data_IF_826513800002
#
_entry.id   IF_826513800002
#
_cell.length_a   1.000
_cell.length_b   1.000
_cell.length_c   1.000
_cell.angle_alpha   90.00
_cell.angle_beta   90.00
_cell.angle_gamma   90.00
#
_symmetry.space_group_name_H-M   'P 1'
#
loop_
_entity.id
_entity.type
_entity.pdbx_description
1 polymer ?
#
# COMPACT_ATOMS: atom_id res chain seq x y z
N UNK A 1 16.00 1.84 13.54
CA UNK A 1 15.01 3.19 12.34
C UNK A 1 15.77 2.44 10.61
N UNK A 2 16.19 2.41 10.40
CA UNK A 2 16.44 2.03 8.59
C UNK A 2 15.77 1.04 8.29
N UNK A 3 15.22 -0.23 8.68
CA UNK A 3 14.67 -1.45 8.35
C UNK A 3 12.71 -0.94 7.82
N UNK A 4 12.85 -0.23 9.29
CA UNK A 4 11.15 0.03 9.59
C UNK A 4 11.27 0.88 7.88
N UNK A 5 11.63 1.65 8.10
CA UNK A 5 11.62 2.91 6.57
C UNK A 5 11.76 2.41 5.00
N UNK A 6 12.94 1.01 5.28
CA UNK A 6 13.00 0.31 3.71
C UNK A 6 11.43 -0.79 3.56
N UNK A 7 10.92 -1.02 4.79
CA UNK A 7 10.02 -1.88 4.95
C UNK A 7 8.65 -1.22 4.36
N UNK A 8 8.12 -0.05 5.03
CA UNK A 8 7.36 0.69 4.46
C UNK A 8 7.40 1.06 3.45
N UNK A 9 8.23 1.31 2.69
CA UNK A 9 8.76 2.39 1.07
C UNK A 9 8.44 1.05 0.10
N UNK A 10 9.01 -0.42 0.75
CA UNK A 10 8.86 -1.30 -0.31
C UNK A 10 7.27 -1.52 -0.46
N UNK A 11 6.41 -1.53 0.44
CA UNK A 11 5.05 -1.70 0.94
C UNK A 11 3.80 -0.81 0.23
N UNK A 12 4.72 0.49 0.35
CA UNK A 12 4.07 1.66 -0.88
C UNK A 12 4.33 1.45 -1.79
N UNK A 13 5.36 1.00 -2.31
CA UNK A 13 5.73 0.97 -3.81
C UNK A 13 4.76 -0.69 -4.42
N UNK A 14 5.08 -1.23 -3.41
CA UNK A 14 3.58 -2.24 -3.98
C UNK A 14 2.38 -2.40 -3.99
N UNK A 15 1.50 -1.64 -3.14
CA UNK A 15 0.32 -0.88 -3.19
C UNK A 15 0.05 0.10 -4.81
N UNK A 16 1.37 0.87 -5.03
CA UNK A 16 1.14 2.08 -6.42
C UNK A 16 1.55 0.87 -7.76
N UNK A 17 2.43 -0.39 -7.61
CA UNK A 17 2.54 -0.92 -8.19
C UNK A 17 1.27 -1.62 -8.99
N UNK A 18 0.49 -2.58 -7.71
CA UNK A 18 -0.69 -2.99 -7.63
C UNK A 18 -1.50 -2.15 -8.16
N UNK A 19 -1.70 -0.94 -7.69
CA UNK A 19 -2.88 0.25 -8.58
C UNK A 19 -2.67 0.01 -10.20
N UNK A 20 -1.33 0.66 -10.78
CA UNK A 20 -0.79 0.90 -12.01
C UNK A 20 -0.95 -0.31 -12.50
N UNK A 21 -0.91 -1.76 -12.25
CA UNK A 21 -0.82 -2.89 -13.14
C UNK A 21 -2.96 -3.40 -13.16
N UNK A 22 -3.69 -3.05 -12.45
CA UNK A 22 -4.68 -2.82 -12.46
C UNK A 22 -5.45 -2.07 -13.19
N UNK A 23 -4.85 -0.76 -13.57
CA UNK A 23 -5.65 0.38 -13.93
C UNK A 23 -5.99 0.12 -15.78
N UNK A 24 -5.20 -0.10 -16.48
CA UNK A 24 -4.87 -0.37 -17.89
C UNK A 24 -6.51 -0.86 -17.76
N UNK A 25 -6.24 -2.61 -17.12
CA UNK A 25 -7.73 -3.69 -16.75
C UNK A 25 -9.30 -2.32 -17.05
N UNK A 26 -8.86 -1.99 -15.78
CA UNK A 26 -10.06 -0.82 -15.70
C UNK A 26 -10.41 -0.22 -16.71
N UNK A 27 -9.58 0.72 -17.20
CA UNK A 27 -9.44 1.45 -18.64
C UNK A 27 -9.97 0.79 -19.75
N UNK A 28 -10.10 -0.60 -20.07
CA UNK A 28 -10.60 -1.21 -20.86
C UNK A 28 -12.03 -1.19 -20.75
N UNK A 29 -12.60 -1.44 -19.63
CA UNK A 29 -13.87 -1.83 -18.85
C UNK A 29 -14.71 -0.58 -18.94
N UNK A 30 -14.05 0.33 -18.53
CA UNK A 30 -14.66 1.80 -18.54
C UNK A 30 -15.31 2.17 -20.38
N UNK A 31 -14.06 1.37 -20.96
CA UNK A 31 -14.14 1.87 -22.30
C UNK A 31 -15.40 0.68 -23.33
N UNK A 32 -15.46 -0.04 -22.49
CA UNK A 32 -16.96 -1.12 -23.02
C UNK A 32 -18.30 -0.53 -22.50
N UNK A 33 -18.58 0.11 -20.92
CA UNK A 33 -19.32 0.71 -20.67
C UNK A 33 -19.60 1.92 -21.31
N UNK A 34 -18.73 2.55 -21.62
CA UNK A 34 -19.25 4.12 -22.52
C UNK A 34 -19.46 3.64 -23.67
N UNK A 35 -19.40 2.70 -24.62
CA UNK A 35 -19.55 2.31 -25.63
C UNK A 35 -20.91 1.67 -25.66
N UNK A 36 -21.36 1.13 -24.53
CA UNK A 36 -22.68 0.45 -23.90
C UNK A 36 -23.81 1.46 -24.04
N UNK A 37 -23.47 2.59 -23.50
CA UNK A 37 -23.70 3.96 -23.43
C UNK A 37 -23.95 4.85 -24.94
N UNK A 38 -23.71 4.63 -25.73
CA UNK A 38 -24.10 5.07 -27.09
C UNK A 38 -22.69 6.60 -27.27
N UNK A 39 -21.72 6.20 -26.33
CA UNK A 39 -20.66 6.84 -27.39
C UNK A 39 -19.44 6.15 -28.42
N UNK A 40 -19.41 7.10 -29.47
CA UNK A 40 -18.50 6.84 -30.57
C UNK A 40 -17.63 6.79 -31.24
N UNK A 41 -16.58 7.27 -30.14
CA UNK A 41 -15.55 7.52 -30.16
C UNK A 41 -14.21 7.19 -29.16
N UNK A 42 -13.31 7.25 -29.73
CA UNK A 42 -12.03 6.84 -28.12
C UNK A 42 -11.78 5.49 -28.03
N UNK A 43 -12.50 4.87 -28.54
CA UNK A 43 -12.31 3.09 -27.89
C UNK A 43 -10.92 2.24 -27.80
N UNK A 44 -9.92 3.03 -28.46
CA UNK A 44 -8.78 2.25 -28.91
C UNK A 44 -7.73 2.34 -27.05
N UNK A 45 -8.39 1.12 -26.66
CA UNK A 45 -6.93 0.87 -25.14
C UNK A 45 -6.02 0.31 -25.41
N UNK A 46 -4.74 -0.14 -25.55
CA UNK A 46 -3.53 -0.84 -25.55
C UNK A 46 -3.26 -1.01 -24.06
N UNK A 47 -3.44 -2.50 -23.64
CA UNK A 47 -2.99 -2.75 -22.68
C UNK A 47 -1.57 -3.46 -22.64
N UNK A 48 -0.62 -2.33 -22.02
CA UNK A 48 1.03 -2.82 -21.75
C UNK A 48 1.03 -4.06 -20.60
N UNK A 49 2.08 -4.69 -21.27
CA UNK A 49 2.30 -5.88 -20.46
C UNK A 49 3.46 -5.17 -19.04
N UNK A 50 4.06 -4.07 -19.27
CA UNK A 50 5.29 -3.83 -18.55
C UNK A 50 4.46 -3.57 -17.11
N UNK A 51 3.65 -2.72 -17.02
CA UNK A 51 2.97 -2.85 -15.40
C UNK A 51 3.05 -3.76 -14.58
N UNK A 52 2.52 -5.23 -15.09
CA UNK A 52 2.55 -6.81 -14.78
C UNK A 52 4.56 -7.16 -14.43
N UNK A 53 4.84 -6.82 -15.31
CA UNK A 53 6.76 -6.84 -14.99
C UNK A 53 7.07 -6.41 -13.96
N UNK A 54 6.58 -5.17 -13.88
CA UNK A 54 7.39 -4.12 -12.90
C UNK A 54 6.69 -4.77 -11.12
N UNK A 55 5.33 -5.03 -11.08
CA UNK A 55 4.66 -5.79 -9.92
C UNK A 55 5.11 -7.26 -9.54
N UNK A 56 5.60 -8.04 -10.78
CA UNK A 56 6.62 -9.44 -10.48
C UNK A 56 7.97 -9.02 -9.76
N UNK A 57 8.67 -7.65 -10.60
CA UNK A 57 9.82 -7.32 -10.19
C UNK A 57 10.08 -6.99 -8.82
N UNK A 58 8.88 -5.87 -8.52
CA UNK A 58 8.98 -5.40 -6.59
C UNK A 58 8.54 -6.95 -5.99
N UNK A 59 7.26 -6.98 -6.16
CA UNK A 59 6.91 -8.50 -5.38
C UNK A 59 8.16 -9.76 -5.16
N UNK A 60 9.03 -10.01 -5.91
CA UNK A 60 9.95 -10.68 -6.06
C UNK A 60 11.54 -9.75 -4.92
N UNK A 61 11.16 -8.56 -4.88
CA UNK A 61 12.46 -7.62 -4.15
C UNK A 61 11.88 -7.62 -2.63
N UNK A 62 10.32 -7.53 -2.49
CA UNK A 62 9.84 -7.78 -1.32
C UNK A 62 9.69 -8.78 -0.88
N UNK A 63 9.64 -10.00 -1.01
CA UNK A 63 9.91 -11.08 -0.94
C UNK A 63 11.41 -11.49 -0.74
N UNK A 64 12.27 -11.24 -1.20
CA UNK A 64 13.87 -11.52 -0.92
C UNK A 64 14.11 -10.71 0.13
N UNK A 65 13.68 -9.40 0.66
CA UNK A 65 13.87 -8.38 1.86
C UNK A 65 13.41 -9.05 2.79
N UNK A 66 11.90 -9.65 2.81
CA UNK A 66 11.82 -10.50 4.10
C UNK A 66 12.49 -11.60 4.40
N UNK A 67 12.86 -12.25 3.13
CA UNK A 67 13.34 -13.52 3.59
C UNK A 67 14.82 -13.42 4.34
N UNK A 68 15.63 -12.43 3.92
CA UNK A 68 17.04 -12.27 4.27
C UNK A 68 16.49 -11.31 5.91
N UNK A 69 16.10 -11.09 5.94
CA UNK A 69 15.82 -9.98 7.32
C UNK A 69 14.93 -11.23 8.42
N UNK A 70 14.61 -12.29 7.67
CA UNK A 70 13.85 -13.80 8.84
C UNK A 70 15.40 -14.45 9.01
N UNK A 71 15.97 -14.66 7.61
CA UNK A 71 17.35 -15.36 7.85
C UNK A 71 18.10 -15.15 9.07
N UNK A 72 18.26 -12.96 8.87
CA UNK A 72 19.28 -12.31 10.22
C UNK A 72 18.69 -12.79 11.56
N UNK A 73 17.00 -12.81 11.25
CA UNK A 73 17.03 -12.75 12.99
C UNK A 73 16.71 -14.23 13.74
N UNK A 74 16.62 -15.29 12.68
CA UNK A 74 16.38 -16.63 13.09
C UNK A 74 17.88 -16.62 13.76
N UNK A 75 19.24 -16.01 13.65
CA UNK A 75 19.93 -16.20 14.56
C UNK A 75 20.61 -15.88 16.03
N UNK A 76 19.17 -15.14 16.28
CA UNK A 76 19.38 -14.25 17.50
C UNK A 76 18.35 -15.47 18.42
N UNK A 77 18.95 -15.86 19.25
CA UNK A 77 18.16 -16.94 20.13
C UNK A 77 16.83 -16.39 20.88
N UNK A 78 16.91 -15.53 21.47
CA UNK A 78 15.79 -14.45 21.93
C UNK A 78 14.64 -13.81 21.31
N UNK A 79 14.14 -14.14 19.91
CA UNK A 79 12.85 -13.92 19.24
C UNK A 79 12.02 -14.61 19.07
N UNK A 80 10.68 -13.88 19.87
CA UNK A 80 9.53 -14.69 19.57
C UNK A 80 9.08 -15.21 17.83
N UNK A 81 8.74 -15.94 17.54
CA UNK A 81 8.19 -16.23 15.98
C UNK A 81 7.18 -15.84 15.75
N UNK A 82 6.26 -14.85 16.80
CA UNK A 82 5.45 -14.34 16.42
C UNK A 82 5.61 -12.77 16.11
N UNK A 83 6.58 -11.98 16.18
CA UNK A 83 7.41 -11.11 15.60
C UNK A 83 7.65 -11.16 14.78
N UNK A 84 7.89 -12.59 14.40
CA UNK A 84 8.19 -12.24 12.18
C UNK A 84 7.73 -12.12 11.50
N UNK A 85 5.88 -11.92 11.82
CA UNK A 85 5.18 -11.53 10.57
C UNK A 85 5.42 -10.38 10.34
N UNK A 86 5.79 -9.34 11.45
CA UNK A 86 6.10 -8.01 11.40
C UNK A 86 7.45 -7.40 11.10
N UNK A 87 8.08 -7.81 9.59
CA UNK A 87 9.06 -6.82 9.94
C UNK A 87 9.35 -5.42 10.25
N UNK A 88 8.90 -5.04 10.84
CA UNK A 88 8.40 -3.75 11.68
C UNK A 88 9.67 -3.20 12.82
N UNK A 89 10.28 -4.00 13.58
CA UNK A 89 11.07 -3.62 14.38
C UNK A 89 11.76 -4.63 15.02
N UNK A 90 12.67 -3.87 15.92
CA UNK A 90 13.82 -5.08 16.54
C UNK A 90 13.12 -5.17 17.94
N UNK A 91 12.55 -6.95 17.64
CA UNK A 91 11.75 -7.78 18.74
C UNK A 91 12.83 -7.47 20.27
N UNK A 92 14.36 -8.01 19.91
CA UNK A 92 15.40 -7.96 21.13
C UNK A 92 14.93 -6.74 21.93
N UNK A 93 14.45 -5.26 21.61
CA UNK A 93 14.07 -4.10 22.25
C UNK A 93 13.09 -3.98 22.53
N UNK A 94 12.55 -4.18 23.94
CA UNK A 94 10.96 -4.22 24.71
C UNK A 94 10.59 -2.43 24.31
N UNK A 95 11.64 -1.47 24.46
CA UNK A 95 11.01 -0.21 24.07
C UNK A 95 10.41 0.11 22.22
N UNK A 96 11.40 -0.44 21.51
CA UNK A 96 10.54 -0.89 20.33
C UNK A 96 9.17 -1.68 19.95
N UNK A 97 9.27 -2.84 20.79
CA UNK A 97 7.44 -3.57 20.99
C UNK A 97 7.01 -2.30 21.47
N UNK A 98 6.75 -1.52 22.62
CA UNK A 98 6.21 -0.39 23.14
C UNK A 98 5.40 0.68 22.01
N UNK A 99 6.47 0.86 21.37
CA UNK A 99 6.38 2.27 20.54
C UNK A 99 5.93 1.42 19.13
N UNK A 100 6.02 0.21 18.41
CA UNK A 100 5.22 -0.25 17.45
C UNK A 100 3.75 -0.14 18.01
N UNK A 101 3.56 -0.93 18.82
CA UNK A 101 2.59 -0.59 19.43
C UNK A 101 1.58 0.52 19.42
N UNK A 102 2.17 1.39 20.07
CA UNK A 102 1.62 3.06 19.80
C UNK A 102 1.15 3.32 18.29
N UNK A 103 2.60 2.84 17.76
CA UNK A 103 2.43 3.81 16.58
C UNK A 103 1.25 3.41 15.42
N UNK A 104 1.65 1.75 15.87
CA UNK A 104 0.09 0.65 14.95
C UNK A 104 -1.11 1.72 15.81
N UNK A 105 -1.54 2.15 16.56
CA UNK A 105 -2.80 2.85 17.12
C UNK A 105 -2.97 3.81 16.18
N UNK A 106 -1.78 4.78 16.23
CA UNK A 106 -2.18 5.62 15.47
C UNK A 106 -2.00 5.68 14.34
N UNK A 107 -1.34 4.72 13.58
CA UNK A 107 -1.57 4.65 11.94
C UNK A 107 -3.41 3.79 12.03
N UNK A 108 -3.84 3.55 12.67
CA UNK A 108 -5.40 2.97 12.27
C UNK A 108 -6.29 3.63 12.73
N UNK A 109 -5.83 4.52 13.61
CA UNK A 109 -6.62 5.70 14.01
C UNK A 109 -7.06 7.03 12.88
N UNK A 110 -5.34 7.00 12.13
CA UNK A 110 -5.63 7.88 11.08
C UNK A 110 -5.84 7.15 9.30
N UNK A 111 -6.07 6.06 9.36
CA UNK A 111 -6.51 4.88 8.35
C UNK A 111 -8.26 5.33 8.30
N UNK A 112 -8.49 5.40 9.66
CA UNK A 112 -10.10 5.48 9.97
C UNK A 112 -10.73 6.73 9.58
N UNK A 113 -9.83 7.87 10.22
CA UNK A 113 -10.48 9.40 9.96
C UNK A 113 -9.58 9.67 8.12
N UNK A 114 -8.98 9.15 7.54
CA UNK A 114 -8.49 9.54 6.32
C UNK A 114 -9.60 8.62 5.25
N UNK A 115 -10.00 7.64 6.07
CA UNK A 115 -10.94 6.48 4.60
C UNK A 115 -12.20 6.88 5.22
N UNK A 116 -12.73 7.79 5.51
CA UNK A 116 -14.04 8.39 5.92
C UNK A 116 -13.86 9.51 4.96
N UNK A 117 -13.13 10.37 4.70
CA UNK A 117 -12.90 11.42 3.66
C UNK A 117 -12.65 10.79 2.44
N UNK A 118 -11.77 9.91 2.10
CA UNK A 118 -11.75 9.17 0.76
C UNK A 118 -13.12 8.09 0.07
N UNK A 119 -13.64 8.02 1.68
CA UNK A 119 -14.66 7.07 0.85
C UNK A 119 -15.70 8.41 0.54
N UNK A 120 -16.18 9.18 1.48
CA UNK A 120 -17.28 10.38 1.57
C UNK A 120 -16.82 10.90 0.09
N UNK A 121 -15.86 11.35 -0.88
CA UNK A 121 -15.20 11.98 -1.48
C UNK A 121 -15.91 11.54 -3.01
N UNK A 122 -16.48 9.98 -2.88
CA UNK A 122 -17.34 9.48 -4.38
C UNK A 122 -18.63 9.80 -4.23
N UNK A 123 -18.97 10.93 -3.16
CA UNK A 123 -21.22 11.48 -3.25
C UNK A 123 -20.80 12.90 -4.19
N UNK A 124 -19.38 13.34 -4.78
CA UNK A 124 -19.15 14.47 -4.83
C UNK A 124 -19.21 14.79 -6.32
N UNK A 125 -18.78 13.47 -6.96
CA UNK A 125 -19.02 13.42 -8.77
C UNK A 125 -19.67 12.02 -8.83
N UNK A 126 -20.76 12.26 -9.68
CA UNK A 126 -21.91 10.83 -9.89
C UNK A 126 -20.88 10.00 -10.98
N UNK A 127 -20.14 10.13 -11.54
CA UNK A 127 -19.72 9.27 -12.85
C UNK A 127 -18.73 9.37 -12.77
N UNK A 128 -17.71 9.21 -11.47
CA UNK A 128 -16.30 8.69 -11.47
C UNK A 128 -15.95 7.88 -11.67
N UNK A 129 -16.62 6.18 -11.95
CA UNK A 129 -16.24 5.08 -12.37
C UNK A 129 -16.78 5.27 -14.04
N UNK A 130 -17.13 5.99 -14.71
CA UNK A 130 -17.75 6.38 -16.18
C UNK A 130 -16.03 7.30 -17.15
N UNK A 131 -16.29 8.29 -16.14
CA UNK A 131 -15.39 9.65 -16.91
C UNK A 131 -14.01 9.50 -15.81
N UNK A 132 -13.54 9.06 -14.59
CA UNK A 132 -12.62 9.35 -13.78
C UNK A 132 -12.02 7.96 -13.02
N UNK A 133 -11.92 6.79 -13.85
CA UNK A 133 -11.88 5.40 -13.22
C UNK A 133 -10.23 5.57 -12.56
N UNK A 134 -9.53 6.12 -12.96
CA UNK A 134 -8.31 6.41 -11.84
C UNK A 134 -8.53 6.69 -10.65
N UNK A 135 -9.87 7.60 -9.99
CA UNK A 135 -9.81 8.16 -9.04
C UNK A 135 -10.19 7.41 -8.15
N UNK A 136 -11.26 6.45 -8.50
CA UNK A 136 -11.43 5.39 -7.26
C UNK A 136 -10.97 4.09 -6.78
N UNK A 137 -9.81 3.22 -8.22
CA UNK A 137 -8.83 2.84 -7.77
C UNK A 137 -7.37 3.53 -6.84
N UNK A 138 -7.08 4.99 -7.27
CA UNK A 138 -6.12 5.82 -6.72
C UNK A 138 -6.55 5.69 -5.36
N UNK A 139 -7.86 6.46 -4.95
CA UNK A 139 -8.28 6.74 -3.52
C UNK A 139 -8.27 5.46 -2.63
N UNK A 140 -8.67 4.21 -3.55
CA UNK A 140 -8.92 3.06 -2.07
C UNK A 140 -7.37 2.40 -1.98
N UNK A 141 -6.30 2.96 -3.40
CA UNK A 141 -5.04 2.15 -2.79
C UNK A 141 -3.99 3.24 -1.76
N UNK A 142 -4.80 4.59 -1.39
CA UNK A 142 -4.50 5.70 -1.20
C UNK A 142 -4.30 5.22 0.34
N UNK A 143 -5.71 4.10 0.99
CA UNK A 143 -6.01 3.99 2.26
C UNK A 143 -4.58 3.38 3.17
N UNK A 144 -4.16 2.07 2.44
CA UNK A 144 -3.32 1.79 3.39
C UNK A 144 -1.78 1.98 2.83
N UNK A 145 -1.87 3.04 1.82
CA UNK A 145 -0.56 3.67 1.83
C UNK A 145 -0.65 5.23 2.97
N UNK A 146 -1.53 5.65 3.38
CA UNK A 146 -1.63 6.84 4.50
C UNK A 146 -1.69 6.09 5.79
N UNK A 147 -1.93 4.61 5.90
CA UNK A 147 -1.67 4.20 7.38
C UNK A 147 -0.24 4.16 7.08
N UNK A 148 0.24 3.10 6.43
CA UNK A 148 2.01 3.17 6.18
C UNK A 148 2.99 4.49 6.52
N UNK A 149 2.65 5.48 6.15
CA UNK A 149 3.30 6.83 6.17
C UNK A 149 3.19 7.44 7.60
N UNK A 150 1.61 6.88 8.56
CA UNK A 150 1.22 7.51 9.53
C UNK A 150 2.18 6.82 10.50
N UNK A 151 1.96 5.57 10.14
CA UNK A 151 3.19 4.44 11.23
C UNK A 151 4.35 4.79 11.11
N UNK A 152 4.79 5.42 9.95
CA UNK A 152 6.95 5.56 9.64
C UNK A 152 6.55 6.76 10.71
N UNK A 153 5.83 7.80 10.23
CA UNK A 153 5.99 9.29 10.78
C UNK A 153 5.93 8.67 12.99
N UNK A 154 4.83 8.44 13.28
CA UNK A 154 4.59 7.77 14.66
C UNK A 154 5.52 6.91 15.58
N UNK A 155 6.48 6.07 14.45
CA UNK A 155 7.04 5.27 15.28
C UNK A 155 8.60 6.13 15.52
N UNK A 156 8.57 6.83 14.11
CA UNK A 156 10.18 7.48 14.31
C UNK A 156 10.17 8.43 15.33
N UNK A 157 8.75 9.43 15.50
CA UNK A 157 8.42 10.40 17.06
C UNK A 157 8.93 9.95 17.87
N UNK A 158 8.07 8.45 18.66
CA UNK A 158 8.15 8.21 20.22
C UNK A 158 9.32 6.96 19.82
N UNK A 159 10.47 7.21 19.12
CA UNK A 159 11.31 6.90 19.07
C UNK A 159 12.42 7.57 19.44
N UNK A 160 12.29 8.90 18.68
CA UNK A 160 13.15 10.11 19.92
C UNK A 160 12.60 10.98 20.86
N UNK A 161 11.73 10.53 21.39
CA UNK A 161 10.96 10.74 22.81
C UNK A 161 11.31 9.41 23.69
#
# INVERSE_FOLDING_TARGET
MKNIFISVTLRIVLFIALAIMVFDFLRVEQKFIQMDRGYIEGFTVQVNTWPGSLMIAILILFIIANLIHFLRMRKNKNTDIRDFITFEYDSTDERAVANTRKAISYAFSGILIFSFFMIGSFMFIPNYFLDHIWYPLFAVASIPISGLIIYAISFTVLQRA
#
